data_IF_090062830710
#
_entry.id   IF_090062830710
#
_cell.length_a   1.000
_cell.length_b   1.000
_cell.length_c   1.000
_cell.angle_alpha   90.00
_cell.angle_beta   90.00
_cell.angle_gamma   90.00
#
_symmetry.space_group_name_H-M   'P 1'
#
loop_
_entity.id
_entity.type
_entity.pdbx_description
1 polymer ?
#
# COMPACT_ATOMS: atom_id res chain seq x y z
N UNK A 1 18.70 -0.45 17.72
CA UNK A 1 18.04 0.77 16.95
C UNK A 1 17.70 2.01 17.58
N UNK A 2 18.31 3.09 17.64
CA UNK A 2 17.17 3.72 17.94
C UNK A 2 16.23 4.70 16.65
N UNK A 3 15.36 4.16 16.66
CA UNK A 3 14.53 5.18 15.86
C UNK A 3 14.33 6.66 16.05
N UNK A 4 14.53 7.24 14.96
CA UNK A 4 15.01 8.60 15.19
C UNK A 4 12.95 9.49 15.05
N UNK A 5 12.73 10.04 15.38
CA UNK A 5 11.45 10.93 15.93
C UNK A 5 11.05 11.28 14.63
N UNK A 6 12.32 11.90 13.52
CA UNK A 6 12.07 12.22 12.04
C UNK A 6 11.33 11.17 11.50
N UNK A 7 12.25 10.17 11.31
CA UNK A 7 11.36 8.50 10.47
C UNK A 7 9.77 7.96 10.96
N UNK A 8 9.40 8.38 12.27
CA UNK A 8 8.76 7.78 12.93
C UNK A 8 7.33 9.15 12.28
N UNK A 9 8.00 10.26 12.20
CA UNK A 9 7.09 11.61 11.22
C UNK A 9 6.92 11.34 10.05
N UNK A 10 7.85 11.17 9.22
CA UNK A 10 7.76 10.89 7.98
C UNK A 10 6.96 10.01 7.62
N UNK A 11 6.85 8.50 8.64
CA UNK A 11 6.04 7.31 8.25
C UNK A 11 4.47 7.62 8.68
N UNK A 12 4.66 8.66 9.20
CA UNK A 12 2.95 9.19 9.48
C UNK A 12 2.36 9.84 8.79
N UNK A 13 3.23 10.72 8.00
CA UNK A 13 3.00 11.91 7.17
C UNK A 13 2.27 10.96 5.59
N UNK A 14 3.44 10.31 5.20
CA UNK A 14 3.13 9.32 4.52
C UNK A 14 1.96 8.01 4.42
N UNK A 15 1.50 7.97 5.54
CA UNK A 15 0.32 7.82 5.80
C UNK A 15 -1.28 8.21 5.60
N UNK A 16 -0.64 9.39 5.81
CA UNK A 16 -1.99 10.72 6.50
C UNK A 16 -1.97 10.66 4.68
N UNK A 17 -0.93 11.21 3.86
CA UNK A 17 -0.82 11.09 2.62
C UNK A 17 -1.45 10.37 1.75
N UNK A 18 -1.74 8.82 1.76
CA UNK A 18 -2.21 7.64 1.24
C UNK A 18 -3.68 8.04 1.52
N UNK A 19 -3.86 7.85 2.73
CA UNK A 19 -5.61 8.11 3.28
C UNK A 19 -6.33 9.48 3.06
N UNK A 20 -5.40 10.63 2.71
CA UNK A 20 -6.12 11.46 1.59
C UNK A 20 -6.84 11.04 0.34
N UNK A 21 -5.99 10.39 -0.33
CA UNK A 21 -6.53 10.17 -1.90
C UNK A 21 -7.26 8.43 -1.86
N UNK A 22 -8.91 9.08 -2.23
CA UNK A 22 -9.68 7.85 -2.04
C UNK A 22 -10.40 7.24 -3.46
N UNK A 23 -9.52 7.59 -4.12
CA UNK A 23 -9.70 7.20 -5.47
C UNK A 23 -9.11 6.20 -6.48
N UNK A 24 -8.11 6.16 -5.20
CA UNK A 24 -6.65 5.16 -5.42
C UNK A 24 -6.98 3.47 -4.99
N UNK A 25 -6.01 2.80 -5.47
CA UNK A 25 -6.12 1.37 -4.55
C UNK A 25 -4.80 0.83 -4.55
N UNK A 26 -4.26 0.58 -3.14
CA UNK A 26 -2.79 0.04 -3.18
C UNK A 26 -2.55 -1.30 -3.33
N UNK A 27 -1.61 -1.22 -4.34
CA UNK A 27 -1.51 -2.70 -3.99
C UNK A 27 0.24 -2.95 -3.46
N UNK A 28 0.04 -4.34 -2.72
CA UNK A 28 1.08 -4.57 -1.53
C UNK A 28 1.90 -6.13 -2.15
N UNK A 29 3.15 -6.51 -2.18
CA UNK A 29 3.41 -8.22 -2.59
C UNK A 29 2.47 -8.62 -1.43
N UNK A 30 2.52 -8.98 -0.46
CA UNK A 30 1.72 -9.70 0.46
C UNK A 30 0.90 -9.48 1.66
N UNK A 31 0.50 -10.62 2.68
CA UNK A 31 -0.02 -10.15 3.83
C UNK A 31 0.43 -9.40 4.84
N UNK A 32 1.71 -9.75 4.84
CA UNK A 32 2.53 -8.77 5.99
C UNK A 32 2.63 -7.34 5.65
N UNK A 33 2.85 -7.14 4.69
CA UNK A 33 2.87 -5.43 4.16
C UNK A 33 1.11 -5.01 4.25
N UNK A 34 0.30 -5.45 3.85
CA UNK A 34 -1.10 -4.82 4.26
C UNK A 34 -1.23 -4.58 5.54
N UNK A 35 -0.97 -5.98 6.63
CA UNK A 35 -0.95 -6.13 8.15
C UNK A 35 -0.27 -4.46 8.74
N UNK A 36 0.81 -4.49 8.15
CA UNK A 36 1.84 -3.28 8.97
C UNK A 36 1.09 -2.11 7.84
N UNK A 37 1.03 -1.60 6.89
CA UNK A 37 -0.16 -0.17 6.68
C UNK A 37 -1.18 -0.07 7.44
N UNK A 38 -1.92 -1.56 7.73
CA UNK A 38 -2.98 -1.32 8.12
C UNK A 38 -3.02 -0.38 10.35
N UNK A 39 -1.82 -1.21 11.04
CA UNK A 39 -1.67 -1.58 11.80
C UNK A 39 -0.66 0.07 12.27
N UNK A 40 -0.55 0.43 11.23
CA UNK A 40 0.04 2.08 10.99
C UNK A 40 -1.46 3.33 10.53
N UNK A 41 -2.25 2.79 10.51
CA UNK A 41 -3.75 3.79 10.28
C UNK A 41 -4.03 3.93 8.94
N UNK A 42 -3.70 3.03 8.10
CA UNK A 42 -4.06 3.21 6.79
C UNK A 42 -6.04 2.07 6.83
N UNK A 43 -6.64 3.24 6.27
CA UNK A 43 -8.41 3.12 6.03
C UNK A 43 -8.76 2.21 5.05
N UNK A 44 -8.32 2.01 3.75
CA UNK A 44 -8.98 1.68 2.90
C UNK A 44 -8.64 0.57 2.24
N UNK A 45 -9.13 -0.19 1.69
CA UNK A 45 -8.69 -1.10 0.96
C UNK A 45 -7.25 -1.93 0.43
N UNK A 46 -6.90 -2.76 0.44
CA UNK A 46 -5.23 -2.74 0.05
C UNK A 46 -5.44 -4.40 -0.95
N UNK A 47 -4.92 -4.30 -1.83
CA UNK A 47 -4.87 -5.99 -2.15
C UNK A 47 -3.37 -6.55 -2.05
N UNK A 48 -2.98 -7.79 -2.01
CA UNK A 48 -2.28 -8.33 -2.13
C UNK A 48 -1.60 -8.90 -3.85
N UNK A 49 -0.50 -8.81 -4.55
CA UNK A 49 -0.50 -8.76 -5.48
C UNK A 49 0.03 -10.52 -6.07
N UNK A 50 -0.17 -10.92 -5.14
CA UNK A 50 0.60 -12.74 -4.63
C UNK A 50 -1.14 -13.28 -4.83
N UNK A 51 -1.78 -12.62 -4.72
CA UNK A 51 -3.52 -13.00 -4.63
C UNK A 51 -3.58 -13.44 -5.99
N UNK A 52 -3.56 -12.31 -6.77
CA UNK A 52 -3.96 -11.99 -7.86
C UNK A 52 -3.57 -13.02 -9.00
N UNK A 53 -2.51 -13.88 -8.80
CA UNK A 53 -2.14 -15.25 -9.57
C UNK A 53 -1.61 -14.96 -10.97
N UNK A 54 -0.80 -13.64 -11.05
CA UNK A 54 0.05 -13.46 -12.27
C UNK A 54 -0.41 -11.74 -12.73
N UNK A 55 0.35 -11.67 -13.74
CA UNK A 55 0.23 -10.11 -14.26
C UNK A 55 -0.81 -9.59 -14.95
N UNK A 56 -1.69 -10.95 -16.28
CA UNK A 56 -2.89 -10.21 -16.43
C UNK A 56 -3.56 -10.30 -15.51
N UNK A 57 -4.27 -11.07 -14.60
CA UNK A 57 -5.17 -10.96 -13.62
C UNK A 57 -4.93 -9.26 -12.78
N UNK A 58 -4.09 -9.21 -12.22
CA UNK A 58 -3.22 -7.76 -12.14
C UNK A 58 -3.73 -6.52 -13.00
N UNK A 59 -3.50 -6.41 -14.35
CA UNK A 59 -3.99 -5.82 -15.02
C UNK A 59 -5.50 -5.52 -15.34
N UNK A 60 -6.35 -6.72 -15.06
CA UNK A 60 -7.41 -6.05 -15.58
C UNK A 60 -8.18 -5.93 -14.15
N UNK A 61 -7.51 -6.21 -13.00
CA UNK A 61 -7.90 -6.00 -11.69
C UNK A 61 -7.89 -4.51 -11.65
N UNK A 62 -6.24 -4.20 -12.33
CA UNK A 62 -6.25 -2.51 -11.74
C UNK A 62 -6.70 -1.71 -12.75
N UNK A 63 -7.10 -2.40 -14.24
CA UNK A 63 -7.63 -1.37 -15.11
C UNK A 63 -9.34 -0.67 -14.53
N UNK A 64 -9.66 -1.33 -13.21
CA UNK A 64 -10.97 -1.08 -12.92
C UNK A 64 -10.96 0.36 -11.93
N UNK A 65 -9.23 0.72 -12.06
CA UNK A 65 -9.55 1.89 -10.82
C UNK A 65 -8.83 2.97 -11.56
N UNK A 66 -9.10 4.02 -11.16
CA UNK A 66 -8.84 5.26 -11.98
C UNK A 66 -6.80 5.99 -11.59
N UNK A 67 -6.35 5.24 -10.35
CA UNK A 67 -4.96 5.26 -9.88
C UNK A 67 -4.63 4.14 -9.41
N UNK A 68 -3.32 3.77 -9.37
CA UNK A 68 -2.95 2.44 -8.68
C UNK A 68 -1.64 3.10 -8.25
N UNK A 69 -1.59 2.68 -6.28
CA UNK A 69 -0.14 2.78 -5.62
C UNK A 69 0.27 1.68 -5.42
N UNK A 70 1.56 1.20 -6.31
CA UNK A 70 2.72 0.28 -6.20
C UNK A 70 3.30 0.36 -5.05
N UNK A 71 3.09 -0.38 -4.09
CA UNK A 71 4.43 -0.46 -2.45
C UNK A 71 4.74 -2.00 -2.72
N UNK A 72 5.54 -2.32 -3.40
CA UNK A 72 6.54 -3.18 -3.53
C UNK A 72 7.54 -3.51 -2.68
N UNK A 73 8.34 -4.56 -2.30
CA UNK A 73 9.46 -4.24 -1.91
C UNK A 73 10.51 -3.78 -3.20
N UNK A 74 11.86 -3.06 -2.34
CA UNK A 74 12.89 -2.57 -3.63
C UNK A 74 13.86 -3.00 -3.65
N UNK A 75 14.19 -4.32 -3.00
CA UNK A 75 14.92 -5.31 -3.54
C UNK A 75 15.31 -6.24 -4.68
#
# INVERSE_FOLDING_TARGET
MEILSEEIYQIKNFISSLNSDKDSIIVVEGKKDEFALKSLGYKYNIVQFHSLCGLTNFVDFASTYKNVILLFDSD
#
